data_IF_960871520146
#
_entry.id   IF_960871520146
#
_cell.length_a   1.000
_cell.length_b   1.000
_cell.length_c   1.000
_cell.angle_alpha   90.00
_cell.angle_beta   90.00
_cell.angle_gamma   90.00
#
_symmetry.space_group_name_H-M   'P 1'
#
loop_
_entity.id
_entity.type
_entity.pdbx_description
1 polymer ?
#
# COMPACT_ATOMS: atom_id res chain seq x y z
N UNK A 1 24.93 -9.12 7.69
CA UNK A 1 24.13 -7.64 8.07
C UNK A 1 23.91 -6.97 6.60
N UNK A 2 23.66 -7.38 6.11
CA UNK A 2 23.48 -7.35 4.49
C UNK A 2 21.86 -7.78 4.08
N UNK A 3 21.47 -8.68 4.61
CA UNK A 3 20.04 -8.95 3.53
C UNK A 3 18.93 -8.54 3.95
N UNK A 4 19.11 -7.23 4.96
CA UNK A 4 17.57 -6.92 5.13
C UNK A 4 17.61 -5.63 4.42
N UNK A 5 18.58 -4.80 4.27
CA UNK A 5 18.80 -3.61 3.17
C UNK A 5 18.10 -3.67 2.40
N UNK A 6 18.21 -4.96 1.43
CA UNK A 6 17.60 -4.84 0.23
C UNK A 6 16.38 -4.87 0.05
N UNK A 7 15.77 -5.72 0.98
CA UNK A 7 14.07 -6.11 1.03
C UNK A 7 13.52 -4.45 1.69
N UNK A 8 14.04 -3.63 2.18
CA UNK A 8 12.95 -1.97 2.83
C UNK A 8 13.82 -1.22 1.38
N UNK A 9 13.99 -1.22 0.30
CA UNK A 9 13.98 -0.49 -0.74
C UNK A 9 12.67 -1.21 -1.35
N UNK A 10 11.93 -0.04 -1.98
CA UNK A 10 10.86 0.14 -2.42
C UNK A 10 11.02 -0.02 -3.96
N UNK A 11 10.00 -0.24 -4.50
CA UNK A 11 10.55 -0.16 -6.01
C UNK A 11 10.04 0.96 -6.80
N UNK A 12 9.45 1.58 -6.75
CA UNK A 12 8.68 3.03 -6.86
C UNK A 12 8.84 3.33 -5.55
N UNK A 13 8.30 4.97 -5.48
CA UNK A 13 8.08 6.16 -5.26
C UNK A 13 7.40 6.91 -5.29
N UNK A 14 6.00 7.84 -4.67
CA UNK A 14 5.12 8.79 -5.30
C UNK A 14 4.99 9.62 -4.13
N UNK A 15 4.76 11.13 -4.63
CA UNK A 15 4.57 11.64 -3.40
C UNK A 15 3.31 11.46 -3.23
N UNK A 16 2.21 10.97 -3.83
CA UNK A 16 0.30 10.60 -3.15
C UNK A 16 0.43 9.62 -3.63
N UNK A 17 -0.57 9.14 -3.11
CA UNK A 17 -1.14 7.36 -3.51
C UNK A 17 -1.99 7.92 -4.60
N UNK A 18 -2.79 8.92 -4.73
CA UNK A 18 -3.56 9.13 -6.06
C UNK A 18 -2.70 9.16 -7.16
N UNK A 19 -1.25 9.24 -6.85
CA UNK A 19 -0.40 9.51 -8.76
C UNK A 19 -0.66 8.59 -8.95
N UNK A 20 -0.68 7.35 -8.48
CA UNK A 20 -0.65 5.48 -8.82
C UNK A 20 -1.94 5.13 -9.71
N UNK A 21 -1.32 6.06 -10.94
CA UNK A 21 -2.54 5.93 -12.11
C UNK A 21 -2.84 4.72 -13.16
N UNK A 22 -3.80 4.52 -13.40
CA UNK A 22 -4.05 3.25 -14.17
C UNK A 22 -3.07 2.62 -15.43
N UNK A 23 -2.92 3.52 -16.23
CA UNK A 23 -2.14 3.88 -17.12
C UNK A 23 -1.04 3.75 -16.80
N UNK A 24 -0.19 3.97 -15.91
CA UNK A 24 0.92 3.80 -15.34
C UNK A 24 1.23 1.86 -15.03
N UNK A 25 0.26 1.48 -14.16
CA UNK A 25 0.14 0.15 -13.36
C UNK A 25 0.21 -0.98 -14.63
N UNK A 26 -0.66 0.18 -15.49
CA UNK A 26 -1.16 -1.09 -17.14
C UNK A 26 0.88 -1.64 -17.87
N UNK A 27 1.21 -0.35 -17.74
CA UNK A 27 2.31 0.03 -18.48
C UNK A 27 3.54 -0.52 -17.37
N UNK A 28 3.53 -1.05 -16.36
CA UNK A 28 3.87 -1.79 -15.63
C UNK A 28 3.94 -3.53 -15.38
N UNK A 29 3.09 -4.07 -16.37
CA UNK A 29 1.96 -5.21 -15.98
C UNK A 29 1.20 -5.48 -14.89
N UNK A 30 1.02 -4.69 -14.09
CA UNK A 30 0.31 -4.47 -12.72
C UNK A 30 -1.14 -4.54 -13.46
N UNK A 31 -2.19 -5.22 -12.69
CA UNK A 31 -2.64 -5.90 -12.77
C UNK A 31 -4.23 -5.77 -11.57
N UNK A 32 -3.23 -5.41 -9.88
CA UNK A 32 -3.79 -5.74 -8.75
C UNK A 32 -3.25 -4.78 -7.68
N UNK A 33 -3.43 -4.46 -6.50
CA UNK A 33 -3.27 -3.74 -5.81
C UNK A 33 -3.22 -4.43 -4.83
N UNK A 34 -2.43 -4.69 -3.46
CA UNK A 34 -2.83 -4.15 -1.73
C UNK A 34 -2.82 -3.35 -1.59
N UNK A 35 -3.31 -2.87 -1.00
CA UNK A 35 -3.70 -1.13 -0.18
C UNK A 35 -3.55 -1.39 0.92
N UNK A 36 -2.34 -0.90 1.78
CA UNK A 36 -2.33 -0.24 3.02
C UNK A 36 -3.65 0.43 3.42
N UNK A 37 -3.97 0.79 4.51
CA UNK A 37 -5.18 1.63 4.95
C UNK A 37 -5.11 3.00 6.20
N UNK A 38 -4.45 2.91 7.32
CA UNK A 38 -4.00 4.00 7.90
C UNK A 38 -2.77 4.41 7.48
N UNK A 39 -2.98 5.62 7.37
CA UNK A 39 -1.68 6.89 7.04
C UNK A 39 -1.50 6.69 5.60
N UNK A 40 -2.35 5.79 4.46
CA UNK A 40 -2.24 5.66 3.03
C UNK A 40 -3.27 6.08 2.40
N UNK A 41 -4.63 5.22 2.75
CA UNK A 41 -5.63 5.55 1.65
C UNK A 41 -6.37 6.74 2.99
N UNK A 42 -6.38 6.48 4.50
CA UNK A 42 -7.13 7.78 5.13
C UNK A 42 -6.38 7.73 6.48
N UNK A 43 -6.15 8.86 6.82
CA UNK A 43 -5.95 9.52 8.35
C UNK A 43 -6.11 8.24 9.45
N UNK A 44 -4.82 8.08 10.22
CA UNK A 44 -5.01 6.69 10.92
C UNK A 44 -6.38 6.77 12.20
N UNK A 45 -6.99 5.74 11.87
CA UNK A 45 -8.29 5.52 12.73
C UNK A 45 -9.63 6.49 12.14
N UNK A 46 -9.61 7.17 11.02
CA UNK A 46 -10.79 8.02 10.62
C UNK A 46 -11.52 6.71 9.42
N UNK A 47 -11.28 5.82 8.99
CA UNK A 47 -11.73 5.03 8.25
C UNK A 47 -12.94 5.67 7.69
N UNK A 48 -12.51 6.58 6.84
CA UNK A 48 -13.53 7.33 6.16
C UNK A 48 -12.78 7.66 5.05
N UNK A 49 -12.94 7.52 3.49
CA UNK A 49 -12.78 8.01 2.24
C UNK A 49 -13.40 9.30 1.78
N UNK A 50 -12.12 9.77 1.84
CA UNK A 50 -12.30 11.45 0.96
C UNK A 50 -12.81 11.49 -0.31
N UNK A 51 -13.32 12.19 -0.70
CA UNK A 51 -13.84 12.05 -2.48
C UNK A 51 -12.81 11.91 -3.44
N UNK A 52 -11.79 12.37 -2.89
CA UNK A 52 -10.54 12.42 -3.81
C UNK A 52 -9.86 10.89 -3.69
N UNK A 53 -10.33 10.27 -2.69
CA UNK A 53 -10.00 8.61 -2.28
C UNK A 53 -10.77 8.03 -3.28
N UNK A 54 -12.14 8.04 -2.74
CA UNK A 54 -12.88 7.23 -3.78
C UNK A 54 -13.16 7.75 -4.85
N UNK A 55 -13.37 8.94 -5.77
CA UNK A 55 -12.87 8.66 -6.97
C UNK A 55 -11.54 8.07 -7.82
N UNK A 56 -10.25 8.07 -7.07
CA UNK A 56 -9.25 7.67 -7.77
C UNK A 56 -9.49 6.03 -7.07
N UNK A 57 -9.63 5.38 -6.25
CA UNK A 57 -10.72 3.97 -6.20
C UNK A 57 -11.69 3.44 -7.23
N UNK A 58 -12.69 4.42 -7.52
CA UNK A 58 -13.46 3.97 -8.62
C UNK A 58 -12.78 3.96 -9.86
N UNK A 59 -11.68 5.04 -10.46
CA UNK A 59 -10.88 5.15 -11.33
C UNK A 59 -10.24 3.50 -11.61
N UNK A 60 -9.65 3.25 -10.39
CA UNK A 60 -8.95 1.94 -10.65
C UNK A 60 -9.78 0.80 -10.87
N UNK A 61 -11.00 0.87 -10.35
CA UNK A 61 -11.72 -0.35 -10.95
C UNK A 61 -12.50 -0.22 -12.29
N UNK A 62 -12.69 1.15 -12.65
CA UNK A 62 -13.11 1.48 -14.08
C UNK A 62 -12.56 0.67 -14.97
N UNK A 63 -10.96 0.63 -14.53
CA UNK A 63 -9.66 0.23 -15.34
C UNK A 63 -9.91 -1.08 -15.28
N UNK A 64 -10.17 -2.36 -14.66
CA UNK A 64 -10.54 -4.03 -14.56
C UNK A 64 -9.48 -4.02 -13.49
N UNK A 65 -8.79 -3.09 -12.82
CA UNK A 65 -7.91 -3.51 -11.28
C UNK A 65 -8.72 -4.01 -10.25
N UNK A 66 -7.96 -5.06 -10.18
CA UNK A 66 -8.28 -5.79 -8.69
C UNK A 66 -7.66 -5.44 -7.30
N UNK A 67 -8.51 -5.16 -6.53
CA UNK A 67 -8.08 -4.04 -5.19
C UNK A 67 -8.82 -5.23 -4.16
N UNK A 68 -7.26 -5.01 -3.18
CA UNK A 68 -7.83 -5.34 -1.50
C UNK A 68 -7.03 -4.71 -0.76
N UNK A 69 -7.65 -4.53 0.56
CA UNK A 69 -7.65 -3.55 1.26
C UNK A 69 -6.39 -4.72 2.33
N UNK A 70 -5.27 -4.58 2.76
CA UNK A 70 -4.42 -5.45 3.79
C UNK A 70 -3.75 -4.94 4.87
N UNK A 71 -4.59 -4.38 6.21
CA UNK A 71 -3.93 -3.75 6.90
C UNK A 71 -3.68 -4.49 8.29
N UNK A 72 -2.98 -3.73 8.75
CA UNK A 72 -2.63 -4.38 10.06
C UNK A 72 -3.54 -3.83 11.53
N UNK A 73 -4.76 -3.12 11.05
CA UNK A 73 -5.55 -2.63 12.50
C UNK A 73 -6.33 -3.54 13.23
N UNK A 74 -6.50 -3.55 14.19
CA UNK A 74 -7.22 -4.25 15.20
C UNK A 74 -8.61 -4.00 15.53
N UNK A 75 -9.04 -3.39 13.97
CA UNK A 75 -10.44 -2.58 13.90
C UNK A 75 -10.97 -3.00 12.41
N UNK A 76 -11.23 -4.47 12.52
CA UNK A 76 -11.54 -4.90 11.16
C UNK A 76 -13.28 -5.25 10.69
N UNK A 77 -13.60 -4.70 11.48
CA UNK A 77 -15.30 -3.63 11.43
C UNK A 77 -14.87 -2.68 10.17
N UNK A 78 -14.25 -1.66 11.04
CA UNK A 78 -14.24 -0.29 10.28
C UNK A 78 -13.69 -0.28 9.00
N UNK A 79 -12.35 -1.20 8.67
CA UNK A 79 -11.54 -1.45 7.88
C UNK A 79 -12.46 -1.76 6.49
N UNK A 80 -13.30 -2.85 6.86
CA UNK A 80 -14.21 -3.50 6.16
C UNK A 80 -15.51 -2.29 5.60
N UNK A 81 -15.86 -1.45 6.42
CA UNK A 81 -16.94 -0.11 6.56
C UNK A 81 -16.88 0.84 5.41
N UNK A 82 -15.44 1.13 5.35
CA UNK A 82 -14.21 2.08 4.78
C UNK A 82 -14.96 1.60 3.51
N UNK A 83 -14.73 0.78 2.73
CA UNK A 83 -14.70 0.09 1.38
C UNK A 83 -16.34 -0.67 1.10
N UNK A 84 -17.07 -0.31 1.85
CA UNK A 84 -18.33 -1.42 1.87
C UNK A 84 -19.09 -1.30 0.52
N UNK A 85 -18.92 0.07 0.21
CA UNK A 85 -19.76 0.38 -0.51
C UNK A 85 -18.48 -0.34 -2.07
N UNK A 86 -18.00 -1.08 -2.23
CA UNK A 86 -17.24 -1.47 -2.96
C UNK A 86 -17.21 -3.43 -2.78
N UNK A 87 -17.07 -3.57 -3.98
CA UNK A 87 -16.76 -5.09 -3.74
C UNK A 87 -15.17 -5.51 -3.87
N UNK A 88 -14.57 -4.87 -2.58
CA UNK A 88 -13.12 -4.80 -2.23
C UNK A 88 -13.15 -5.72 -0.93
N UNK A 89 -12.17 -7.38 -1.53
CA UNK A 89 -11.97 -7.72 -0.34
C UNK A 89 -10.54 -7.53 0.60
N UNK A 90 -11.27 -7.20 2.07
CA UNK A 90 -10.64 -6.56 3.18
C UNK A 90 -9.87 -7.84 4.13
N UNK A 91 -8.20 -7.45 4.45
CA UNK A 91 -7.82 -8.45 5.40
C UNK A 91 -7.30 -7.25 6.26
N UNK A 92 -8.12 -7.23 7.44
CA UNK A 92 -7.65 -6.56 8.76
C UNK A 92 -6.51 -7.79 9.59
N UNK A 93 -5.92 -6.84 10.39
CA UNK A 93 -4.87 -8.07 10.96
C UNK A 93 -4.40 -8.76 10.17
N UNK A 94 -3.74 -8.33 9.41
CA UNK A 94 -3.02 -8.87 8.25
C UNK A 94 -1.56 -9.39 8.66
N UNK A 95 -0.84 -8.96 10.04
CA UNK A 95 0.52 -8.81 10.85
C UNK A 95 1.26 -9.16 9.38
N UNK A 96 1.56 -7.95 8.31
CA UNK A 96 2.75 -7.13 7.79
C UNK A 96 3.85 -7.20 8.78
N UNK A 97 4.91 -7.49 8.60
CA UNK A 97 5.51 -7.60 7.37
C UNK A 97 5.59 -9.22 7.28
N UNK A 98 4.57 -10.24 7.77
CA UNK A 98 4.19 -11.11 7.79
C UNK A 98 3.79 -11.89 6.54
N UNK A 99 3.94 -13.07 5.70
CA UNK A 99 4.01 -13.51 4.58
C UNK A 99 2.57 -13.95 4.55
N UNK A 100 1.54 -14.30 5.47
CA UNK A 100 0.55 -14.69 5.23
C UNK A 100 -0.60 -14.11 4.89
N UNK A 101 -0.66 -12.89 5.05
CA UNK A 101 -1.47 -11.71 4.83
C UNK A 101 -1.60 -11.14 3.63
N UNK A 102 -0.41 -11.27 2.75
CA UNK A 102 -0.14 -11.05 1.65
C UNK A 102 -0.70 -12.40 0.76
N UNK A 103 -0.07 -13.45 0.97
CA UNK A 103 -0.85 -15.11 0.43
C UNK A 103 -2.45 -14.85 0.31
N UNK A 104 -3.32 -15.17 1.70
CA UNK A 104 -4.67 -14.36 1.92
C UNK A 104 -5.06 -13.50 0.43
N UNK A 105 -4.33 -12.24 0.45
CA UNK A 105 -4.54 -11.16 -0.27
C UNK A 105 -4.86 -11.58 -2.31
N UNK A 106 -3.75 -12.66 -2.53
CA UNK A 106 -3.41 -12.81 -3.33
C UNK A 106 -4.37 -13.88 -3.85
N UNK A 107 -4.54 -15.01 -3.08
CA UNK A 107 -5.44 -15.77 -3.26
C UNK A 107 -6.99 -14.97 -3.43
N UNK A 108 -7.54 -14.44 -2.67
CA UNK A 108 -8.88 -13.55 -3.03
C UNK A 108 -8.73 -12.99 -4.20
N UNK A 109 -8.03 -12.53 -4.45
CA UNK A 109 -8.11 -11.71 -5.96
C UNK A 109 -7.74 -12.66 -6.62
N UNK A 110 -7.23 -13.59 -6.52
CA UNK A 110 -6.84 -14.60 -7.82
C UNK A 110 -5.85 -13.86 -8.81
N UNK A 111 -4.44 -13.56 -8.43
CA UNK A 111 -3.02 -13.24 -8.90
C UNK A 111 -2.36 -13.34 -8.47
N UNK A 112 -1.23 -13.52 -9.51
CA UNK A 112 0.59 -13.93 -9.37
C UNK A 112 0.77 -12.32 -8.49
N UNK A 113 2.17 -12.74 -7.41
CA UNK A 113 2.56 -11.44 -7.03
C UNK A 113 3.17 -10.98 -8.25
N UNK A 114 3.88 -11.36 -9.19
CA UNK A 114 4.38 -10.11 -10.62
C UNK A 114 3.70 -9.41 -11.15
N UNK A 115 2.34 -9.46 -11.22
CA UNK A 115 0.84 -8.48 -11.57
C UNK A 115 0.46 -8.00 -10.72
N UNK A 116 1.10 -7.97 -9.47
CA UNK A 116 0.75 -7.19 -8.11
C UNK A 116 1.77 -6.10 -7.83
N UNK A 117 1.24 -4.93 -6.91
CA UNK A 117 1.80 -4.09 -6.18
C UNK A 117 1.18 -4.04 -5.02
N UNK A 118 2.39 -3.68 -3.89
CA UNK A 118 1.68 -3.48 -2.60
C UNK A 118 2.04 -1.96 -2.40
N UNK A 119 0.89 -1.06 -1.81
CA UNK A 119 0.83 0.01 -1.68
C UNK A 119 0.71 0.89 -0.07
N UNK A 120 1.78 1.05 0.29
CA UNK A 120 1.67 2.08 1.48
C UNK A 120 2.52 3.09 1.78
N UNK A 121 2.54 2.95 3.83
CA UNK A 121 3.47 4.24 3.96
C UNK A 121 4.67 4.02 4.80
N UNK A 122 4.83 2.32 5.04
CA UNK A 122 5.85 2.08 6.30
C UNK A 122 6.78 0.67 5.33
N UNK A 123 8.15 1.19 5.30
CA UNK A 123 9.13 0.24 5.26
C UNK A 123 9.41 -0.71 5.74
N UNK A 124 8.60 -1.24 6.74
CA UNK A 124 8.90 -2.32 7.81
C UNK A 124 7.94 -3.25 7.31
N UNK A 125 6.78 -2.79 6.91
CA UNK A 125 5.32 -3.39 7.10
C UNK A 125 4.97 -3.65 5.89
N UNK A 126 4.67 -2.74 4.99
CA UNK A 126 4.17 -2.77 3.51
C UNK A 126 5.38 -3.00 2.37
N UNK A 127 6.61 -2.31 3.57
CA UNK A 127 7.95 -2.25 1.65
C UNK A 127 8.24 -4.05 1.78
N UNK A 128 9.30 -3.72 2.91
CA UNK A 128 9.63 -5.31 3.82
C UNK A 128 8.47 -6.68 3.38
N UNK A 129 7.08 -6.62 3.18
CA UNK A 129 6.50 -7.50 3.50
C UNK A 129 6.24 -8.11 1.91
N UNK A 130 6.02 -7.10 0.89
CA UNK A 130 5.88 -6.82 -0.46
C UNK A 130 6.91 -7.43 -1.02
N UNK A 131 8.27 -7.15 -0.67
CA UNK A 131 9.01 -7.35 -1.39
C UNK A 131 9.33 -8.76 -1.19
N UNK A 132 9.56 -8.89 0.02
CA UNK A 132 9.49 -10.70 0.41
C UNK A 132 8.52 -11.30 -0.30
N UNK A 133 7.56 -10.72 -0.54
CA UNK A 133 6.31 -12.06 -1.36
C UNK A 133 6.75 -11.53 -2.59
N UNK A 134 7.80 -10.85 -3.05
CA UNK A 134 8.35 -10.67 -4.84
C UNK A 134 6.83 -9.74 -5.53
N UNK A 135 6.63 -8.58 -4.53
CA UNK A 135 5.39 -7.52 -5.50
C UNK A 135 6.61 -6.77 -5.74
N UNK A 136 5.89 -5.83 -6.87
CA UNK A 136 6.33 -4.97 -7.19
C UNK A 136 5.85 -3.75 -5.72
N UNK A 137 6.80 -2.86 -4.79
CA UNK A 137 6.14 -2.21 -3.64
C UNK A 137 6.65 -0.85 -4.29
N UNK A 138 5.55 -0.12 -3.80
CA UNK A 138 4.63 1.51 -3.90
C UNK A 138 4.94 1.98 -2.40
N UNK A 139 5.97 3.19 -2.30
CA UNK A 139 6.27 3.81 -1.14
C UNK A 139 5.42 5.29 -1.50
N UNK A 140 4.77 5.45 -0.70
CA UNK A 140 3.83 6.63 -0.39
C UNK A 140 4.01 7.20 0.64
N UNK A 141 4.06 8.76 0.88
CA UNK A 141 3.86 9.39 1.95
C UNK A 141 2.58 8.94 3.11
N UNK A 142 2.60 9.63 4.05
CA UNK A 142 1.56 9.39 5.42
C UNK A 142 0.38 10.55 4.72
N UNK A 143 -0.92 10.16 4.43
CA UNK A 143 -1.50 10.86 3.91
C UNK A 143 -2.12 11.95 4.96
N UNK A 144 -1.35 12.32 6.50
CA UNK A 144 -2.13 12.74 7.10
C UNK A 144 -0.64 14.05 7.38
N UNK A 145 -1.04 15.19 7.20
CA UNK A 145 -0.24 16.28 8.00
C UNK A 145 1.12 15.97 8.92
N UNK A 146 0.30 16.14 10.51
CA UNK A 146 0.68 15.14 11.33
C UNK A 146 1.93 13.82 11.56
N UNK A 147 1.04 13.15 10.35
CA UNK A 147 2.31 11.43 10.35
C UNK A 147 3.23 12.07 9.69
N UNK A 148 3.30 12.91 8.69
CA UNK A 148 3.97 13.61 7.49
C UNK A 148 4.88 14.16 8.16
N UNK A 149 4.51 14.64 9.21
CA UNK A 149 6.02 15.87 9.80
C UNK A 149 6.63 14.94 10.51
N UNK A 150 5.85 14.07 11.26
CA UNK A 150 6.48 12.87 12.38
C UNK A 150 7.66 11.85 11.37
N UNK A 151 7.15 11.47 9.80
CA UNK A 151 7.50 10.80 9.24
C UNK A 151 8.87 11.50 8.44
N UNK A 152 8.72 12.82 8.49
CA UNK A 152 10.17 13.87 7.95
C UNK A 152 10.78 14.07 9.06
N UNK A 153 10.31 14.29 10.46
CA UNK A 153 11.08 13.86 11.54
C UNK A 153 12.02 12.54 11.82
N UNK A 154 11.53 11.70 11.62
CA UNK A 154 12.37 10.36 11.82
C UNK A 154 12.57 9.69 10.81
N UNK A 155 12.22 10.26 9.45
CA UNK A 155 13.03 9.32 8.04
C UNK A 155 14.09 10.15 7.85
N UNK A 156 14.44 11.80 8.24
CA UNK A 156 15.99 12.56 8.02
C UNK A 156 16.89 11.80 8.43
N UNK A 157 16.78 10.92 9.31
CA UNK A 157 18.27 10.19 10.44
C UNK A 157 18.71 8.85 9.26
N UNK A 158 17.80 8.36 8.41
CA UNK A 158 17.65 6.82 7.69
C UNK A 158 17.59 7.03 6.71
N UNK A 159 17.17 8.32 5.95
CA UNK A 159 17.04 8.65 4.13
C UNK A 159 17.65 9.12 3.38
N UNK A 160 19.16 9.65 3.65
CA UNK A 160 20.05 10.36 2.92
C UNK A 160 20.94 9.59 1.96
N UNK A 161 20.82 8.19 2.17
CA UNK A 161 21.55 7.48 0.92
C UNK A 161 20.42 6.50 0.08
N UNK A 162 19.39 6.46 0.16
CA UNK A 162 18.10 5.90 -0.26
C UNK A 162 17.39 6.50 -0.95
N UNK A 163 17.23 8.04 -0.59
CA UNK A 163 16.01 8.79 -1.90
C UNK A 163 17.11 9.57 -2.50
N UNK A 164 18.63 9.59 -3.21
CA UNK A 164 18.89 9.63 -3.99
C UNK A 164 18.76 9.21 -5.41
N UNK A 165 17.56 9.48 -6.22
CA UNK A 165 17.26 10.23 -7.47
C UNK A 165 18.26 9.15 -8.43
N UNK A 166 18.47 8.36 -8.77
CA UNK A 166 18.93 8.46 -10.48
C UNK A 166 18.42 8.64 -11.17
#
# INVERSE_FOLDING_TARGET
>A
MMALHRWLHPTHVFDRVHDVQPDWLAAHGLRALLLDADNTLVPRHAYHLDDETRAWIELLLSHQLRLAILSNSASPRQVAKMVADYDIPTLALARKPARSGFRRALQRLDVTPAETAMVGDQLFTDILGGNRMGLRTILVPPCSTNDFIVYRLFGRTLERPLLRRR
#
